data_IF_775633317409
#
_entry.id   IF_775633317409
#
_cell.length_a   1.000
_cell.length_b   1.000
_cell.length_c   1.000
_cell.angle_alpha   90.00
_cell.angle_beta   90.00
_cell.angle_gamma   90.00
#
_symmetry.space_group_name_H-M   'P 1'
#
loop_
_entity.id
_entity.type
_entity.pdbx_description
1 polymer ?
#
# COMPACT_ATOMS: atom_id res chain seq x y z
N UNK A 1 20.89 19.17 25.84
CA UNK A 1 21.31 18.52 24.32
C UNK A 1 21.29 17.43 24.15
N UNK A 2 19.81 16.98 23.94
CA UNK A 2 19.67 15.78 23.94
C UNK A 2 19.76 15.08 22.16
N UNK A 3 20.52 13.97 21.78
CA UNK A 3 20.74 13.63 20.38
C UNK A 3 19.46 12.94 20.05
N UNK A 4 18.81 13.47 19.09
CA UNK A 4 17.75 13.47 18.45
C UNK A 4 17.94 11.48 17.80
N UNK A 5 17.31 10.87 18.05
CA UNK A 5 17.56 9.27 17.45
C UNK A 5 17.04 9.47 16.07
N UNK A 6 18.05 8.40 15.32
CA UNK A 6 17.97 8.46 13.98
C UNK A 6 15.98 7.23 13.88
N UNK A 7 15.78 7.77 13.66
CA UNK A 7 14.01 6.99 13.18
C UNK A 7 14.20 7.02 11.59
N UNK A 8 15.01 5.70 10.82
CA UNK A 8 15.76 5.86 9.65
C UNK A 8 14.99 3.80 9.36
N UNK A 9 13.90 3.39 10.36
CA UNK A 9 13.59 2.22 9.33
C UNK A 9 12.59 1.74 10.09
N UNK A 10 11.30 0.91 10.07
CA UNK A 10 10.64 0.50 10.09
C UNK A 10 8.89 0.55 10.42
N UNK A 11 8.83 1.85 10.24
CA UNK A 11 7.38 2.36 10.52
C UNK A 11 6.17 2.23 9.46
N UNK A 12 6.79 2.41 7.90
CA UNK A 12 5.97 2.36 6.73
C UNK A 12 6.29 1.12 6.12
N UNK A 13 7.04 0.19 6.13
CA UNK A 13 7.03 -1.08 5.50
C UNK A 13 5.50 -2.00 5.29
N UNK A 14 5.20 -1.43 6.43
CA UNK A 14 3.98 -2.48 7.24
C UNK A 14 2.67 -1.79 6.10
N UNK A 15 2.25 -0.63 6.12
CA UNK A 15 1.41 0.15 5.73
C UNK A 15 1.39 -0.40 4.16
N UNK A 16 2.78 -0.43 3.56
CA UNK A 16 3.09 -0.47 2.12
C UNK A 16 3.52 -1.85 1.77
N UNK A 17 2.63 -2.54 2.70
CA UNK A 17 2.70 -4.81 2.32
C UNK A 17 1.62 -4.36 1.74
N UNK A 18 0.39 -3.91 1.92
CA UNK A 18 -1.79 -4.01 2.27
C UNK A 18 -1.90 -4.35 0.90
N UNK A 19 -1.78 -2.95 -0.30
CA UNK A 19 -2.46 -3.34 -1.67
C UNK A 19 -1.89 -4.22 -2.41
N UNK A 20 -2.18 -5.58 -1.78
CA UNK A 20 -1.76 -6.85 -2.84
C UNK A 20 -3.04 -7.36 -3.55
N UNK A 21 -3.85 -7.28 -3.33
CA UNK A 21 -5.22 -7.89 -4.08
C UNK A 21 -5.85 -7.38 -4.97
N UNK A 22 -6.08 -6.12 -4.84
CA UNK A 22 -7.30 -5.61 -6.13
C UNK A 22 -6.19 -4.95 -7.30
N UNK A 23 -5.22 -5.25 -6.86
CA UNK A 23 -3.92 -4.79 -8.68
C UNK A 23 -3.46 -5.82 -9.29
N UNK A 24 -3.95 -7.08 -8.59
CA UNK A 24 -3.97 -8.58 -9.30
C UNK A 24 -4.81 -9.14 -10.77
N UNK A 25 -5.58 -7.87 -11.47
CA UNK A 25 -5.70 -8.08 -12.16
C UNK A 25 -5.07 -8.23 -13.65
N UNK A 26 -3.79 -8.91 -13.16
CA UNK A 26 -3.21 -9.62 -14.52
C UNK A 26 -1.92 -9.87 -14.50
N UNK A 27 -1.00 -9.84 -13.42
CA UNK A 27 0.13 -11.33 -12.88
C UNK A 27 -0.02 -12.33 -12.66
N UNK A 28 0.10 -13.27 -13.59
CA UNK A 28 0.39 -14.55 -12.49
C UNK A 28 1.71 -15.16 -11.84
N UNK A 29 2.54 -13.72 -11.87
CA UNK A 29 3.70 -14.04 -11.07
C UNK A 29 3.67 -14.33 -9.58
N UNK A 30 3.09 -13.85 -8.89
CA UNK A 30 2.74 -14.26 -7.78
C UNK A 30 2.25 -15.18 -7.41
N UNK A 31 1.26 -15.66 -8.27
CA UNK A 31 0.97 -17.15 -8.28
C UNK A 31 2.10 -18.30 -8.14
N UNK A 32 3.18 -18.02 -9.35
CA UNK A 32 3.86 -18.82 -9.84
C UNK A 32 4.84 -19.14 -8.44
N UNK A 33 5.63 -17.75 -8.19
CA UNK A 33 6.11 -17.44 -6.52
C UNK A 33 5.75 -18.45 -5.76
N UNK A 34 4.22 -18.22 -5.79
CA UNK A 34 3.43 -18.89 -4.23
C UNK A 34 3.66 -20.76 -4.05
N UNK A 35 3.19 -20.64 -5.70
CA UNK A 35 3.48 -22.76 -6.09
C UNK A 35 4.70 -22.95 -5.72
N UNK A 36 5.93 -22.15 -6.28
CA UNK A 36 7.41 -22.48 -6.00
C UNK A 36 7.66 -22.66 -4.62
N UNK A 37 7.30 -21.93 -3.66
CA UNK A 37 7.57 -21.47 -2.36
C UNK A 37 6.98 -22.66 -1.45
N UNK A 38 5.67 -23.08 -1.77
CA UNK A 38 5.18 -24.16 -1.85
C UNK A 38 5.24 -25.54 -2.08
N UNK A 39 6.02 -25.83 -3.56
CA UNK A 39 6.39 -27.11 -3.49
C UNK A 39 7.75 -27.13 -2.85
N UNK A 40 9.05 -26.30 -3.41
CA UNK A 40 10.14 -26.19 -2.13
C UNK A 40 10.01 -26.33 -1.05
N UNK A 41 8.88 -25.94 -0.18
CA UNK A 41 8.76 -26.44 1.11
C UNK A 41 8.30 -27.85 1.06
N UNK A 42 7.33 -28.47 0.30
CA UNK A 42 7.12 -29.69 0.73
C UNK A 42 8.61 -30.86 0.05
N UNK A 43 9.31 -30.15 -1.14
CA UNK A 43 11.00 -31.00 -1.46
C UNK A 43 11.57 -31.15 0.34
N UNK A 44 12.16 -29.95 0.90
CA UNK A 44 12.53 -29.19 1.70
C UNK A 44 13.56 -28.54 1.19
N UNK A 45 13.76 -28.17 -0.03
CA UNK A 45 14.57 -27.47 -0.69
C UNK A 45 14.63 -25.93 -0.50
N UNK A 46 13.87 -25.34 0.50
CA UNK A 46 13.42 -23.81 0.22
C UNK A 46 14.82 -23.28 1.16
N UNK A 47 16.22 -22.95 0.24
CA UNK A 47 16.99 -22.45 1.32
C UNK A 47 16.70 -20.99 0.83
N UNK A 48 17.23 -19.99 1.85
CA UNK A 48 17.39 -19.07 1.85
C UNK A 48 17.76 -18.42 0.59
N UNK A 49 18.57 -18.83 0.03
CA UNK A 49 19.39 -18.38 -1.04
C UNK A 49 18.37 -18.59 -2.47
N UNK A 50 17.47 -19.57 -2.39
CA UNK A 50 16.74 -20.28 -3.32
C UNK A 50 15.17 -19.50 -3.52
N UNK A 51 14.97 -19.00 -2.13
CA UNK A 51 13.91 -17.94 -2.17
C UNK A 51 14.17 -16.69 -2.72
N UNK A 52 15.85 -16.03 -2.14
CA UNK A 52 15.98 -14.51 -2.80
C UNK A 52 16.07 -14.67 -4.27
N UNK A 53 16.79 -15.64 -4.81
CA UNK A 53 16.94 -15.99 -6.06
C UNK A 53 15.47 -16.15 -6.71
N UNK A 54 14.60 -16.74 -6.48
CA UNK A 54 12.60 -16.72 -7.07
C UNK A 54 12.10 -15.41 -6.60
N UNK A 55 12.76 -14.44 -5.86
CA UNK A 55 12.38 -12.91 -5.97
C UNK A 55 12.81 -12.06 -6.73
N UNK A 56 14.23 -12.56 -7.06
CA UNK A 56 15.21 -11.77 -8.25
C UNK A 56 14.45 -11.84 -9.61
N UNK A 57 13.68 -12.87 -9.70
CA UNK A 57 13.65 -13.34 -10.64
C UNK A 57 12.71 -12.90 -11.37
N UNK A 58 11.06 -12.33 -10.50
CA UNK A 58 10.01 -12.25 -10.69
C UNK A 58 10.31 -10.49 -10.86
N UNK A 59 11.23 -10.06 -9.48
CA UNK A 59 11.67 -8.51 -10.05
C UNK A 59 12.55 -8.12 -10.86
N UNK A 60 12.67 -8.51 -11.75
CA UNK A 60 13.19 -9.07 -12.83
C UNK A 60 12.30 -8.65 -14.31
N UNK A 61 11.44 -9.21 -13.49
CA UNK A 61 10.51 -9.62 -15.06
C UNK A 61 9.28 -8.63 -14.50
N UNK A 62 9.00 -8.03 -13.22
CA UNK A 62 8.11 -6.67 -13.13
C UNK A 62 9.20 -5.45 -13.80
N UNK A 63 10.29 -5.81 -13.71
CA UNK A 63 10.95 -4.23 -14.40
C UNK A 63 10.95 -4.35 -15.74
N UNK A 64 11.00 -5.61 -16.55
CA UNK A 64 10.68 -5.56 -17.90
C UNK A 64 9.46 -5.31 -18.33
N UNK A 65 8.45 -5.74 -17.53
CA UNK A 65 7.03 -5.41 -17.75
C UNK A 65 6.87 -3.87 -17.47
N UNK A 66 7.16 -2.60 -16.82
CA UNK A 66 7.56 -1.47 -16.32
C UNK A 66 7.77 -0.79 -17.10
N UNK A 67 9.05 -1.36 -17.98
CA UNK A 67 9.47 -0.21 -18.97
C UNK A 67 8.42 -0.55 -20.14
N UNK A 68 7.93 -1.99 -20.23
CA UNK A 68 6.78 -2.20 -21.93
C UNK A 68 6.06 -1.05 -21.45
N UNK A 69 5.74 -1.15 -20.30
CA UNK A 69 4.16 0.24 -19.95
C UNK A 69 4.91 1.18 -20.33
N UNK A 70 5.93 1.88 -19.39
CA UNK A 70 6.17 2.85 -19.81
C UNK A 70 6.43 3.65 -21.71
N UNK A 71 7.19 2.82 -22.15
CA UNK A 71 7.37 2.41 -23.71
C UNK A 71 5.89 2.65 -24.30
N UNK A 72 5.01 2.10 -23.53
CA UNK A 72 3.71 1.94 -24.91
C UNK A 72 2.92 3.41 -24.08
N UNK A 73 3.30 3.72 -23.55
CA UNK A 73 2.76 5.30 -22.45
C UNK A 73 3.53 6.48 -23.04
N UNK A 74 4.72 6.41 -23.57
CA UNK A 74 5.42 7.35 -23.97
C UNK A 74 4.94 7.43 -25.83
N UNK A 75 4.65 6.39 -25.89
CA UNK A 75 4.28 5.76 -27.94
C UNK A 75 2.60 6.34 -27.89
N UNK A 76 1.77 6.10 -27.13
CA UNK A 76 0.40 6.01 -27.27
C UNK A 76 -0.51 7.04 -26.20
N UNK A 77 0.44 7.51 -25.32
CA UNK A 77 0.02 8.35 -24.56
C UNK A 77 -0.93 7.60 -22.85
N UNK A 78 -1.10 7.89 -21.81
CA UNK A 78 -1.66 7.33 -20.51
C UNK A 78 -3.11 7.12 -20.80
N UNK A 79 -3.51 5.78 -20.61
CA UNK A 79 -4.89 5.74 -20.20
C UNK A 79 -4.79 4.95 -18.33
N UNK A 80 -6.20 5.20 -18.14
CA UNK A 80 -6.75 5.13 -16.56
C UNK A 80 -5.88 3.34 -16.19
N UNK A 81 -6.33 2.77 -17.43
CA UNK A 81 -6.37 1.14 -17.25
C UNK A 81 -4.66 0.91 -16.96
N UNK A 82 -3.64 1.39 -18.08
CA UNK A 82 -2.26 0.87 -18.40
C UNK A 82 -1.46 1.95 -17.02
N UNK A 83 -2.03 3.13 -16.62
CA UNK A 83 -1.17 3.25 -15.34
C UNK A 83 -1.82 2.69 -14.01
N UNK A 84 -2.83 2.15 -13.74
CA UNK A 84 -3.64 1.56 -12.77
C UNK A 84 -2.38 0.22 -12.84
N UNK A 85 -2.46 -0.35 -14.12
CA UNK A 85 -1.44 -1.54 -14.02
C UNK A 85 0.03 -1.22 -13.46
N UNK A 86 0.37 0.18 -14.02
CA UNK A 86 1.85 0.27 -13.68
C UNK A 86 2.32 0.24 -12.47
N UNK A 87 1.23 1.05 -11.72
CA UNK A 87 1.09 1.69 -10.08
C UNK A 87 1.30 0.27 -9.46
N UNK A 88 0.37 -1.03 -10.01
CA UNK A 88 0.28 -1.99 -9.38
C UNK A 88 1.81 -2.98 -9.16
N UNK A 89 2.42 -2.48 -10.51
CA UNK A 89 3.92 -2.92 -10.80
C UNK A 89 4.91 -2.39 -9.82
N UNK A 90 5.05 -0.79 -9.85
CA UNK A 90 5.71 -0.29 -9.00
C UNK A 90 5.78 -0.79 -7.63
N UNK A 91 4.43 -0.77 -7.02
CA UNK A 91 4.01 -1.12 -5.73
C UNK A 91 4.83 -2.77 -5.50
N UNK A 92 4.37 -3.63 -6.60
CA UNK A 92 5.30 -4.84 -6.27
C UNK A 92 6.53 -4.23 -5.89
N UNK A 93 7.53 -3.78 -6.88
CA UNK A 93 8.89 -3.82 -7.16
C UNK A 93 9.09 -3.18 -5.85
N UNK A 94 9.23 -2.17 -5.03
CA UNK A 94 8.78 -1.44 -3.82
C UNK A 94 9.09 -2.43 -2.76
N UNK A 95 8.20 -3.57 -2.78
CA UNK A 95 7.85 -4.78 -1.82
C UNK A 95 9.28 -6.00 -1.84
N UNK A 96 9.52 -5.76 -3.30
CA UNK A 96 10.52 -7.26 -3.88
C UNK A 96 11.68 -6.61 -3.66
N UNK A 97 12.05 -5.09 -4.03
CA UNK A 97 13.22 -4.47 -3.44
C UNK A 97 13.58 -4.70 -1.84
N UNK A 98 12.51 -3.93 -0.87
CA UNK A 98 12.32 -3.97 0.33
C UNK A 98 13.17 -5.65 1.08
N UNK A 99 12.72 -6.52 0.46
CA UNK A 99 12.67 -8.02 0.91
C UNK A 99 14.51 -8.27 0.57
N UNK A 100 14.76 -7.91 -0.67
CA UNK A 100 16.19 -7.92 -1.36
C UNK A 100 17.14 -7.28 -0.74
N UNK A 101 17.02 -6.16 -0.65
CA UNK A 101 17.61 -4.87 0.01
C UNK A 101 17.69 -3.63 0.38
N UNK A 102 17.02 -3.66 1.39
CA UNK A 102 16.21 -2.88 1.77
C UNK A 102 16.75 -1.42 2.39
N UNK A 103 18.21 -1.66 2.24
CA UNK A 103 19.14 -0.18 2.18
C UNK A 103 19.32 0.16 0.95
N UNK A 104 18.70 0.00 -0.26
CA UNK A 104 18.71 0.34 -1.89
C UNK A 104 17.07 0.94 -1.84
N UNK A 105 17.31 2.24 -1.93
CA UNK A 105 16.23 2.82 -2.31
C UNK A 105 16.01 3.21 -3.73
N UNK A 106 15.66 2.36 -4.56
CA UNK A 106 15.14 2.71 -6.36
C UNK A 106 14.29 3.77 -6.23
N UNK A 107 13.96 4.23 -7.73
CA UNK A 107 13.52 5.27 -8.36
C UNK A 107 11.95 4.04 -8.42
N UNK A 108 10.97 3.75 -7.53
CA UNK A 108 10.05 3.48 -7.53
C UNK A 108 9.60 3.71 -6.99
N UNK A 109 9.51 4.37 -5.61
CA UNK A 109 8.57 5.38 -4.72
C UNK A 109 8.47 6.64 -5.50
N UNK A 110 9.18 7.54 -6.08
CA UNK A 110 8.74 8.48 -6.95
C UNK A 110 7.71 8.29 -8.35
N UNK A 111 8.42 6.97 -8.61
CA UNK A 111 7.24 6.55 -10.39
C UNK A 111 5.87 5.98 -10.00
N UNK A 112 5.92 5.87 -8.47
CA UNK A 112 4.36 5.47 -8.02
C UNK A 112 3.66 6.89 -7.26
N UNK A 113 4.46 7.72 -6.79
CA UNK A 113 3.90 8.60 -6.63
C UNK A 113 3.09 9.83 -8.27
N UNK A 114 4.20 10.01 -9.16
CA UNK A 114 3.62 10.16 -10.05
C UNK A 114 2.50 9.31 -11.28
N UNK A 115 2.56 8.77 -11.06
CA UNK A 115 1.42 7.51 -11.15
C UNK A 115 0.13 7.55 -10.99
N UNK A 116 0.32 7.78 -9.32
CA UNK A 116 -1.45 8.12 -8.19
C UNK A 116 -1.62 9.49 -9.49
N UNK A 117 -0.37 10.66 -9.28
CA UNK A 117 -1.08 12.29 -9.85
C UNK A 117 -1.79 11.90 -11.10
N UNK A 118 -1.23 10.90 -11.81
CA UNK A 118 -1.65 11.03 -13.24
C UNK A 118 -3.01 10.56 -13.14
N UNK A 119 -3.59 9.34 -12.66
CA UNK A 119 -4.32 8.90 -12.00
C UNK A 119 -5.35 9.64 -11.57
N UNK A 120 -5.51 9.88 -10.49
CA UNK A 120 -5.75 11.33 -10.16
C UNK A 120 -6.68 12.41 -10.73
N UNK A 121 -5.76 12.71 -11.57
CA UNK A 121 -6.18 13.70 -13.17
C UNK A 121 -6.83 13.15 -13.90
N UNK A 122 -6.73 11.97 -14.55
CA UNK A 122 -8.16 11.45 -15.23
C UNK A 122 -9.03 10.93 -14.60
N UNK A 123 -8.62 10.44 -13.58
CA UNK A 123 -9.88 9.98 -12.37
C UNK A 123 -10.24 10.62 -11.05
N UNK A 124 -10.40 11.93 -11.35
CA UNK A 124 -10.79 12.53 -9.61
C UNK A 124 -11.54 12.46 -8.52
N UNK A 125 -12.89 11.76 -9.50
CA UNK A 125 -13.66 11.12 -8.45
C UNK A 125 -13.16 9.90 -7.89
N UNK A 126 -12.67 9.15 -8.82
CA UNK A 126 -11.73 7.59 -7.99
C UNK A 126 -11.16 7.71 -6.28
N UNK A 127 -12.42 7.46 -6.01
CA UNK A 127 -11.35 8.01 -4.10
C UNK A 127 -10.19 6.67 -3.80
N UNK A 128 -10.27 5.85 -4.51
CA UNK A 128 -8.97 4.90 -3.82
C UNK A 128 -7.67 5.35 -5.09
N UNK A 129 -7.66 5.98 -6.43
CA UNK A 129 -6.63 6.47 -6.67
C UNK A 129 -6.22 8.26 -5.49
N UNK A 130 -7.21 8.38 -4.83
CA UNK A 130 -6.85 9.80 -4.25
C UNK A 130 -5.91 9.42 -2.84
N UNK A 131 -6.72 7.78 -2.27
CA UNK A 131 -6.36 7.37 -1.38
C UNK A 131 -5.02 6.83 -1.45
N UNK A 132 -4.76 6.40 -2.26
CA UNK A 132 -3.12 5.98 -2.38
C UNK A 132 -2.16 6.42 -2.60
N UNK A 133 -2.56 7.91 -3.48
CA UNK A 133 -2.08 9.27 -3.61
C UNK A 133 -1.24 9.81 -2.47
N UNK A 134 -2.16 10.00 -1.20
CA UNK A 134 -2.02 9.92 0.21
C UNK A 134 -1.09 9.12 0.78
N UNK A 135 -1.11 8.01 0.55
CA UNK A 135 -0.38 7.42 0.79
C UNK A 135 1.48 7.05 -0.04
N UNK A 136 1.17 7.40 -1.21
CA UNK A 136 2.41 7.50 -2.09
C UNK A 136 3.22 8.68 -1.70
N UNK A 137 2.34 9.88 -1.22
CA UNK A 137 3.21 11.22 -0.30
C UNK A 137 3.83 10.49 0.16
N UNK A 138 3.33 9.92 1.44
CA UNK A 138 4.33 9.39 2.54
C UNK A 138 5.33 8.71 2.42
N UNK A 139 5.01 7.89 1.14
CA UNK A 139 6.24 6.91 0.86
C UNK A 139 7.15 7.37 0.81
N UNK A 140 7.41 9.25 -0.11
CA UNK A 140 8.13 10.11 -0.58
C UNK A 140 8.62 10.74 0.69
N UNK A 141 8.07 10.83 1.39
CA UNK A 141 7.93 11.98 2.79
C UNK A 141 7.72 13.19 2.37
N UNK A 142 6.55 13.17 2.01
CA UNK A 142 5.71 14.55 1.09
C UNK A 142 4.73 14.71 2.18
N UNK A 143 5.05 15.11 3.16
CA UNK A 143 3.86 14.88 4.51
C UNK A 143 3.01 16.12 4.36
N UNK A 144 3.53 17.42 3.97
CA UNK A 144 2.71 18.53 3.30
C UNK A 144 1.23 17.88 2.48
N UNK A 145 2.34 17.68 1.37
CA UNK A 145 0.65 17.15 0.07
C UNK A 145 0.65 15.47 0.50
N UNK A 146 0.89 14.89 1.37
CA UNK A 146 -0.27 14.06 2.04
C UNK A 146 -1.39 14.23 2.93
N UNK A 147 -0.93 15.29 3.79
CA UNK A 147 -2.01 16.02 4.36
C UNK A 147 -2.69 16.90 3.95
N UNK A 148 -2.68 17.51 2.76
CA UNK A 148 -3.43 18.52 2.08
C UNK A 148 -4.35 17.84 1.39
N UNK A 149 -4.31 16.11 0.49
CA UNK A 149 -5.13 14.91 -0.34
C UNK A 149 -5.74 14.48 0.82
N UNK A 150 -5.27 14.24 1.97
CA UNK A 150 -5.82 13.78 2.98
C UNK A 150 -6.97 14.50 3.88
N UNK A 151 -7.20 15.67 4.06
CA UNK A 151 -7.98 16.54 4.57
C UNK A 151 -9.36 17.15 3.13
N UNK A 152 -8.61 16.89 2.02
CA UNK A 152 -9.53 16.78 0.71
C UNK A 152 -9.77 15.55 0.29
N UNK A 153 -9.64 14.64 1.16
CA UNK A 153 -10.55 13.62 0.54
C UNK A 153 -11.22 12.95 1.80
N UNK A 154 -10.93 13.09 3.19
CA UNK A 154 -11.75 13.15 4.14
C UNK A 154 -13.22 14.36 4.24
N UNK A 155 -13.24 15.18 3.65
CA UNK A 155 -14.34 15.97 3.32
C UNK A 155 -15.37 15.89 1.72
N UNK A 156 -15.02 14.18 1.48
CA UNK A 156 -15.81 14.10 0.60
C UNK A 156 -16.58 12.23 1.17
N UNK A 157 -15.36 11.77 1.65
CA UNK A 157 -15.84 10.62 2.77
C UNK A 157 -17.04 10.68 3.76
N UNK A 158 -16.69 11.53 4.54
CA UNK A 158 -17.91 12.08 5.78
C UNK A 158 -19.15 12.02 5.20
N UNK A 159 -19.66 12.36 4.23
CA UNK A 159 -21.17 13.00 3.77
C UNK A 159 -21.35 10.97 3.17
N UNK A 160 -20.62 10.62 2.36
CA UNK A 160 -21.00 9.26 2.15
C UNK A 160 -20.89 8.47 3.46
N UNK A 161 -20.05 8.37 4.19
CA UNK A 161 -20.40 7.66 5.22
C UNK A 161 -21.87 7.41 6.16
N UNK A 162 -22.62 8.64 6.06
CA UNK A 162 -23.40 9.19 6.55
C UNK A 162 -24.91 8.14 5.80
N UNK A 163 -24.66 8.27 4.68
CA UNK A 163 -25.86 7.84 3.52
C UNK A 163 -26.30 6.32 3.40
N UNK A 164 -24.83 5.90 3.13
CA UNK A 164 -25.03 4.22 2.74
C UNK A 164 -23.43 3.87 2.79
N UNK A 165 -22.39 3.77 4.22
CA UNK A 165 -21.75 3.43 4.25
C UNK A 165 -20.55 2.26 3.49
N UNK A 166 -19.63 2.16 2.37
CA UNK A 166 -19.03 1.03 1.78
C UNK A 166 -17.83 0.87 2.74
N UNK A 167 -17.91 -0.56 3.08
CA UNK A 167 -16.35 -0.77 3.86
C UNK A 167 -14.78 -0.56 3.33
N UNK A 168 -14.92 -0.52 2.00
CA UNK A 168 -13.79 0.57 1.30
C UNK A 168 -13.11 1.92 1.91
N UNK A 169 -14.79 2.36 1.82
CA UNK A 169 -14.83 3.86 2.14
C UNK A 169 -14.20 4.14 4.07
N UNK A 170 -14.79 3.42 4.50
CA UNK A 170 -14.80 2.81 5.83
C UNK A 170 -13.15 2.85 6.21
N UNK A 171 -12.74 2.13 6.02
CA UNK A 171 -11.39 1.69 5.75
C UNK A 171 -10.53 3.03 5.31
N UNK A 172 -10.31 3.56 4.16
CA UNK A 172 -9.87 4.78 4.12
C UNK A 172 -9.99 5.55 4.79
N UNK A 173 -11.44 6.16 5.46
CA UNK A 173 -11.40 7.08 6.66
C UNK A 173 -10.83 6.61 8.18
N UNK A 174 -10.33 5.58 8.09
CA UNK A 174 -9.98 4.78 9.36
C UNK A 174 -8.87 5.06 9.15
N UNK A 175 -8.11 5.28 8.27
CA UNK A 175 -6.46 5.15 8.20
C UNK A 175 -6.19 6.63 7.93
N UNK A 176 -7.11 7.34 7.63
CA UNK A 176 -6.56 9.34 7.21
C UNK A 176 -7.05 9.79 9.12
N UNK A 177 -8.17 9.38 9.71
CA UNK A 177 -8.13 9.63 11.01
C UNK A 177 -6.97 9.11 12.01
N UNK A 178 -6.60 7.92 11.93
CA UNK A 178 -5.43 7.50 12.71
C UNK A 178 -4.10 8.14 12.72
N UNK A 179 -3.72 8.35 11.02
CA UNK A 179 -2.47 9.54 10.40
C UNK A 179 -2.45 10.52 10.70
N UNK A 180 -3.76 11.22 9.94
CA UNK A 180 -3.76 12.64 10.19
C UNK A 180 -4.48 13.77 11.30
N UNK A 181 -5.43 12.95 11.94
CA UNK A 181 -6.22 13.59 12.96
C UNK A 181 -5.42 12.95 14.42
N UNK A 182 -4.75 11.82 14.72
CA UNK A 182 -4.57 11.77 15.59
C UNK A 182 -5.31 11.47 16.63
N UNK A 183 -6.56 10.28 16.11
CA UNK A 183 -7.65 10.11 16.66
C UNK A 183 -7.48 8.51 16.20
N UNK A 184 -6.61 7.78 17.15
CA UNK A 184 -6.75 6.37 16.95
C UNK A 184 -7.85 5.58 17.60
N UNK A 185 -8.43 6.02 18.53
CA UNK A 185 -9.90 5.46 18.71
C UNK A 185 -10.90 5.56 18.07
N UNK A 186 -11.23 6.76 17.63
CA UNK A 186 -12.55 7.35 16.61
C UNK A 186 -11.71 6.14 15.18
N UNK A 187 -11.11 5.98 14.52
CA UNK A 187 -10.41 4.83 13.35
C UNK A 187 -10.58 3.12 14.20
N UNK A 188 -10.02 2.79 15.24
CA UNK A 188 -10.07 1.82 16.07
C UNK A 188 -11.82 1.09 15.93
N UNK A 189 -12.48 2.71 16.16
CA UNK A 189 -14.81 2.11 15.93
C UNK A 189 -14.72 1.70 14.94
N UNK A 190 -14.53 2.52 13.91
CA UNK A 190 -14.62 1.99 12.15
C UNK A 190 -13.99 0.91 11.81
N UNK A 191 -13.00 0.46 12.21
CA UNK A 191 -12.22 -0.86 12.31
C UNK A 191 -13.13 -1.86 12.68
N UNK A 192 -13.59 -1.79 13.78
CA UNK A 192 -14.15 -2.92 14.48
C UNK A 192 -15.82 -3.17 13.52
N UNK A 193 -16.12 -2.02 13.24
CA UNK A 193 -17.43 -1.95 11.94
C UNK A 193 -17.50 -2.79 10.72
N UNK A 194 -16.00 -2.63 10.27
CA UNK A 194 -15.54 -3.42 9.19
C UNK A 194 -15.29 -4.78 9.16
N UNK A 195 -14.86 -4.60 10.25
CA UNK A 195 -14.65 -6.64 10.96
C UNK A 195 -15.91 -7.63 11.20
N UNK A 196 -16.49 -6.57 11.75
CA UNK A 196 -18.21 -7.25 12.16
C UNK A 196 -19.11 -7.38 10.73
N UNK A 197 -18.84 -6.57 9.94
CA UNK A 197 -19.62 -6.55 8.69
C UNK A 197 -19.43 -7.48 7.34
N UNK A 198 -18.08 -6.99 6.68
CA UNK A 198 -17.26 -7.29 5.88
C UNK A 198 -16.80 -8.85 5.83
N UNK A 199 -17.14 -9.61 4.48
CA UNK A 199 -16.93 -11.05 4.67
C UNK A 199 -15.20 -11.53 4.92
N UNK A 200 -15.14 -12.39 6.45
CA UNK A 200 -13.99 -12.56 6.68
C UNK A 200 -13.10 -13.26 5.08
N UNK A 201 -11.78 -12.66 5.38
CA UNK A 201 -10.60 -13.22 4.33
C UNK A 201 -11.03 -12.12 3.30
N UNK A 202 -11.83 -10.81 3.02
CA UNK A 202 -12.00 -10.28 1.63
C UNK A 202 -10.63 -9.28 2.29
N UNK A 203 -10.16 -8.67 0.96
CA UNK A 203 -9.12 -7.31 0.46
C UNK A 203 -9.41 -6.37 2.07
N UNK A 204 -10.39 -6.17 1.97
CA UNK A 204 -10.57 -4.97 3.19
C UNK A 204 -10.82 -5.77 4.52
N UNK A 205 -11.66 -6.69 4.58
CA UNK A 205 -11.37 -7.13 6.19
C UNK A 205 -9.81 -7.50 6.60
N UNK A 206 -9.03 -8.31 5.83
CA UNK A 206 -7.75 -8.26 6.28
C UNK A 206 -7.34 -7.17 6.16
N UNK A 207 -7.36 -5.97 5.36
CA UNK A 207 -6.29 -4.49 5.63
C UNK A 207 -6.90 -3.96 6.69
N UNK A 208 -8.24 -3.77 7.42
CA UNK A 208 -8.96 -3.25 8.33
C UNK A 208 -8.25 -4.41 9.49
N UNK A 209 -8.40 -5.53 9.83
CA UNK A 209 -7.50 -6.11 11.19
C UNK A 209 -6.34 -6.27 11.37
N UNK A 210 -5.30 -6.08 10.30
CA UNK A 210 -3.96 -5.33 10.77
C UNK A 210 -3.91 -4.25 11.02
N UNK A 211 -4.46 -2.99 10.15
CA UNK A 211 -4.25 -1.73 10.83
C UNK A 211 -4.64 -1.69 12.00
N UNK A 212 -5.72 -2.16 12.79
CA UNK A 212 -6.52 -2.36 13.76
C UNK A 212 -5.02 -2.99 14.94
N UNK A 213 -4.63 -3.91 14.75
CA UNK A 213 -3.25 -4.40 15.03
C UNK A 213 -2.71 -3.32 15.56
N UNK A 214 -2.28 -2.41 14.28
CA UNK A 214 -0.78 -2.03 14.40
C UNK A 214 -1.28 -0.26 15.33
N UNK A 215 -2.64 0.21 14.91
CA UNK A 215 -3.42 0.96 16.25
C UNK A 215 -3.09 0.74 17.43
N UNK A 216 -3.37 -0.61 18.08
CA UNK A 216 -3.63 -0.74 19.44
C UNK A 216 -2.23 -1.00 19.75
N UNK A 217 -1.25 -1.65 19.37
CA UNK A 217 -0.20 -1.70 19.36
C UNK A 217 0.57 -0.10 19.68
N UNK A 218 0.16 0.68 18.94
CA UNK A 218 0.60 2.24 19.11
C UNK A 218 0.17 2.87 20.49
N UNK A 219 -1.07 2.46 20.66
CA UNK A 219 -1.60 2.92 22.08
C UNK A 219 -1.04 1.93 23.08
N UNK A 220 -0.91 0.93 23.05
CA UNK A 220 0.07 0.57 23.84
C UNK A 220 1.44 0.43 24.36
N UNK A 221 2.28 1.33 23.56
CA UNK A 221 3.38 1.69 23.68
C UNK A 221 3.55 2.65 24.11
N UNK A 222 2.46 3.85 24.01
CA UNK A 222 2.46 5.12 24.16
C UNK A 222 2.22 4.81 25.85
N UNK A 223 1.27 4.41 26.07
CA UNK A 223 0.83 3.85 27.40
C UNK A 223 1.73 3.80 28.70
N UNK A 224 2.86 2.73 27.73
CA UNK A 224 4.00 2.25 28.69
C UNK A 224 5.13 2.93 29.21
N UNK A 225 5.24 4.49 27.89
CA UNK A 225 6.29 5.38 28.25
C UNK A 225 5.83 6.43 29.07
N UNK A 226 4.34 6.30 29.21
CA UNK A 226 4.10 7.43 30.21
C UNK A 226 4.21 7.00 31.72
#
# INVERSE_FOLDING_TARGET
MAKRGNIRGSRWATIIIVIVVIAMAGSTLPFFLGNFISGARKSGDLTPDAFKQSIQEVKEQLEQQAKQLEDYIDEYGPTEATLANLAGIYYQLINYQDILDPEKTPPYQEKLLQTYQDLVELAPDNLEYRFNLVLAYQGVEKEEEARAEAEALMEVLEPRLEENPDNRERYYYAVLLGEFEDDPEAALEILNVILETEHEGSGVYNSAGRYKDELEARLKEQEDKN
#
